data_IF_133939615495
#
_entry.id   IF_133939615495
#
_cell.length_a   1.000
_cell.length_b   1.000
_cell.length_c   1.000
_cell.angle_alpha   90.00
_cell.angle_beta   90.00
_cell.angle_gamma   90.00
#
_symmetry.space_group_name_H-M   'P 1'
#
loop_
_entity.id
_entity.type
_entity.pdbx_description
1 polymer ?
#
# COMPACT_ATOMS: atom_id res chain seq x y z
N UNK A 1 -22.78 -24.80 -30.32
CA UNK A 1 -21.64 -24.22 -30.61
C UNK A 1 -20.92 -22.82 -30.30
N UNK A 2 -21.92 -22.29 -29.36
CA UNK A 2 -21.65 -21.12 -29.13
C UNK A 2 -20.87 -20.55 -28.18
N UNK A 3 -19.63 -19.98 -28.79
CA UNK A 3 -18.75 -19.23 -27.52
C UNK A 3 -19.59 -17.43 -27.89
N UNK A 4 -19.85 -17.80 -25.73
CA UNK A 4 -20.18 -17.26 -24.86
C UNK A 4 -19.16 -16.96 -24.21
N UNK A 5 -18.31 -15.99 -24.91
CA UNK A 5 -17.39 -15.24 -23.68
C UNK A 5 -17.32 -14.89 -22.57
N UNK A 6 -17.22 -15.39 -21.54
CA UNK A 6 -18.10 -14.71 -20.22
C UNK A 6 -16.70 -14.38 -19.30
N UNK A 7 -16.69 -12.88 -19.61
CA UNK A 7 -15.75 -12.07 -18.64
C UNK A 7 -15.30 -12.22 -17.25
N UNK A 8 -15.43 -13.58 -16.72
CA UNK A 8 -15.29 -14.09 -15.54
C UNK A 8 -13.86 -14.36 -15.25
N UNK A 9 -13.71 -14.34 -13.81
CA UNK A 9 -12.18 -15.26 -13.33
C UNK A 9 -12.30 -16.79 -13.89
N UNK A 10 -11.90 -17.81 -13.83
CA UNK A 10 -12.17 -19.17 -14.07
C UNK A 10 -11.29 -19.63 -13.05
N UNK A 11 -12.45 -20.36 -12.53
CA UNK A 11 -11.47 -21.11 -10.82
C UNK A 11 -10.52 -21.54 -10.96
N UNK A 12 -9.75 -21.82 -11.77
CA UNK A 12 -8.20 -22.15 -12.05
C UNK A 12 -7.06 -20.79 -11.70
N UNK A 13 -8.31 -19.90 -12.13
CA UNK A 13 -7.34 -18.12 -12.22
C UNK A 13 -7.72 -17.94 -10.44
N UNK A 14 -8.43 -17.94 -10.07
CA UNK A 14 -8.86 -18.03 -8.62
C UNK A 14 -7.99 -18.59 -7.97
N UNK A 15 -7.28 -20.03 -7.60
CA UNK A 15 -6.83 -20.70 -7.25
C UNK A 15 -5.63 -20.30 -7.11
N UNK A 16 -4.69 -19.77 -8.74
CA UNK A 16 -3.41 -19.56 -8.90
C UNK A 16 -3.18 -18.20 -7.91
N UNK A 17 -4.18 -17.27 -8.11
CA UNK A 17 -4.08 -16.16 -7.11
C UNK A 17 -3.85 -16.06 -5.60
N UNK A 18 -4.68 -17.06 -5.62
CA UNK A 18 -4.54 -17.83 -3.72
C UNK A 18 -3.26 -17.91 -3.48
N UNK A 19 -2.92 -18.88 -4.08
CA UNK A 19 -1.21 -19.21 -3.84
C UNK A 19 -0.47 -19.04 -3.94
N UNK A 20 -0.24 -17.58 -4.98
CA UNK A 20 0.48 -16.33 -5.28
C UNK A 20 0.45 -15.46 -4.09
N UNK A 21 -0.32 -15.09 -3.64
CA UNK A 21 -0.52 -14.40 -2.60
C UNK A 21 0.29 -14.72 -1.22
N UNK A 22 -0.35 -16.46 -1.12
CA UNK A 22 0.55 -16.90 0.25
C UNK A 22 1.88 -17.28 -0.19
N UNK A 23 2.44 -17.46 -1.26
CA UNK A 23 3.88 -17.72 -1.43
C UNK A 23 4.55 -16.51 -1.20
N UNK A 24 3.72 -15.17 -1.97
CA UNK A 24 4.32 -13.79 -1.82
C UNK A 24 4.80 -13.77 -0.58
N UNK A 25 3.60 -13.43 0.45
CA UNK A 25 3.67 -13.56 1.89
C UNK A 25 4.57 -14.15 2.56
N UNK A 26 5.03 -15.52 2.20
CA UNK A 26 5.84 -16.33 2.44
C UNK A 26 7.52 -15.96 2.66
N UNK A 27 7.52 -15.53 0.77
CA UNK A 27 8.43 -15.12 0.63
C UNK A 27 9.19 -13.28 1.57
N UNK A 28 8.06 -12.34 1.19
CA UNK A 28 7.97 -11.65 2.22
C UNK A 28 9.07 -11.66 3.72
N UNK A 29 8.12 -12.36 4.06
CA UNK A 29 8.96 -12.75 5.84
C UNK A 29 9.91 -13.71 5.53
N UNK A 30 10.33 -14.24 4.72
CA UNK A 30 11.87 -14.59 4.40
C UNK A 30 12.83 -13.54 4.02
N UNK A 31 12.10 -12.63 3.59
CA UNK A 31 13.18 -11.66 3.05
C UNK A 31 13.75 -10.71 4.55
N UNK A 32 12.26 -10.06 5.02
CA UNK A 32 12.34 -9.22 5.62
C UNK A 32 13.12 -10.36 7.48
N UNK A 33 13.71 -11.39 7.73
CA UNK A 33 14.11 -12.16 8.31
C UNK A 33 15.76 -12.39 7.88
N UNK A 34 15.61 -11.96 7.15
CA UNK A 34 17.48 -11.72 6.94
C UNK A 34 18.12 -10.87 7.32
N UNK A 35 18.94 -10.93 8.48
CA UNK A 35 19.40 -10.00 9.21
C UNK A 35 20.79 -9.96 8.26
N UNK A 36 21.41 -9.76 7.43
CA UNK A 36 22.47 -9.81 6.95
C UNK A 36 22.27 -8.86 5.96
N UNK A 37 21.47 -8.38 5.29
CA UNK A 37 21.43 -7.44 3.95
C UNK A 37 19.71 -6.17 3.92
N UNK A 38 20.43 -5.35 3.99
CA UNK A 38 19.39 -4.56 4.87
C UNK A 38 18.42 -4.32 3.35
N UNK A 39 18.80 -4.36 2.44
CA UNK A 39 18.18 -4.09 0.58
C UNK A 39 17.26 -5.53 0.26
N UNK A 40 17.93 -6.57 0.87
CA UNK A 40 16.68 -7.87 0.95
C UNK A 40 15.81 -7.81 1.96
N UNK A 41 15.67 -7.08 3.23
CA UNK A 41 14.80 -6.59 3.92
C UNK A 41 13.73 -5.71 3.81
N UNK A 42 14.20 -4.53 3.25
CA UNK A 42 13.97 -3.38 2.34
C UNK A 42 13.08 -3.72 1.33
N UNK A 43 13.11 -4.64 0.68
CA UNK A 43 12.41 -5.41 -0.24
C UNK A 43 11.03 -6.09 0.36
N UNK A 44 11.41 -7.28 1.23
CA UNK A 44 10.56 -7.87 1.72
C UNK A 44 9.67 -7.01 2.59
N UNK A 45 9.97 -6.11 3.33
CA UNK A 45 8.88 -4.92 3.84
C UNK A 45 7.93 -4.18 2.68
N UNK A 46 8.61 -4.22 1.55
CA UNK A 46 7.95 -3.42 0.26
C UNK A 46 6.89 -4.47 -0.05
N UNK A 47 6.87 -5.67 -0.41
CA UNK A 47 6.41 -7.33 -0.72
C UNK A 47 5.59 -7.77 0.13
N UNK A 48 5.73 -7.51 1.54
CA UNK A 48 4.84 -7.85 2.57
C UNK A 48 3.22 -6.77 2.71
N UNK A 49 3.74 -5.98 2.34
CA UNK A 49 2.73 -4.41 1.81
C UNK A 49 2.10 -4.67 1.12
N UNK A 50 2.41 -5.06 -0.25
CA UNK A 50 1.81 -5.21 -1.05
C UNK A 50 0.88 -6.81 -1.47
N UNK A 51 1.35 -7.90 -0.53
CA UNK A 51 0.61 -9.17 -0.80
C UNK A 51 -0.25 -8.85 0.14
N UNK A 52 -0.06 -7.87 1.41
CA UNK A 52 -1.74 -7.55 2.23
C UNK A 52 -2.60 -6.87 1.84
N UNK A 53 -1.94 -5.74 0.18
CA UNK A 53 -3.14 -4.80 -0.18
C UNK A 53 -4.06 -6.62 -1.13
N UNK A 54 -3.01 -6.89 -2.08
CA UNK A 54 -3.46 -7.89 -2.52
C UNK A 54 -4.52 -8.29 -2.22
N UNK A 55 -4.26 -9.28 -0.91
CA UNK A 55 -5.23 -10.32 -0.31
C UNK A 55 -6.49 -9.48 0.16
N UNK A 56 -6.64 -8.19 0.37
CA UNK A 56 -7.71 -7.51 0.14
C UNK A 56 -8.45 -7.62 -0.62
N UNK A 57 -8.09 -7.84 -1.91
CA UNK A 57 -8.97 -8.50 -3.17
C UNK A 57 -8.99 -9.85 -3.66
N UNK A 58 -8.66 -10.72 -2.43
CA UNK A 58 -9.05 -12.10 -2.83
C UNK A 58 -10.47 -12.66 -2.96
N UNK A 59 -11.36 -11.74 -1.33
CA UNK A 59 -12.84 -12.11 -1.39
C UNK A 59 -13.64 -12.07 -2.58
N UNK A 60 -13.48 -10.86 -3.72
CA UNK A 60 -13.76 -9.91 -4.64
C UNK A 60 -13.35 -10.58 -6.09
N UNK A 61 -11.91 -11.56 -6.37
CA UNK A 61 -11.61 -12.20 -7.06
C UNK A 61 -12.37 -13.56 -7.50
N UNK A 62 -13.62 -14.09 -7.51
CA UNK A 62 -14.33 -15.10 -7.42
C UNK A 62 -14.80 -15.15 -9.29
N UNK A 63 -15.41 -15.96 -9.61
CA UNK A 63 -15.86 -16.35 -10.95
C UNK A 63 -16.73 -15.69 -11.34
N UNK A 64 -16.89 -15.47 -12.59
CA UNK A 64 -18.00 -14.25 -13.16
C UNK A 64 -17.88 -12.90 -12.50
N UNK A 65 -17.25 -12.17 -11.52
CA UNK A 65 -17.40 -10.99 -11.21
C UNK A 65 -16.54 -10.57 -12.64
N UNK A 66 -17.27 -8.95 -12.93
CA UNK A 66 -16.17 -8.51 -13.88
C UNK A 66 -15.09 -7.54 -13.34
N UNK A 67 -13.56 -8.04 -13.85
CA UNK A 67 -12.41 -7.46 -13.69
C UNK A 67 -12.47 -5.58 -13.05
N UNK A 68 -13.48 -5.11 -13.56
CA UNK A 68 -13.69 -3.63 -13.32
C UNK A 68 -14.21 -3.41 -11.40
N UNK A 69 -14.90 -4.47 -11.23
CA UNK A 69 -15.14 -4.76 -9.69
C UNK A 69 -13.90 -4.58 -8.64
N UNK A 70 -13.24 -5.73 -8.99
CA UNK A 70 -11.72 -6.14 -8.71
C UNK A 70 -10.88 -4.44 -8.42
N UNK A 71 -11.06 -3.71 -10.14
CA UNK A 71 -10.11 -2.43 -9.96
C UNK A 71 -11.11 -1.60 -8.81
N UNK A 72 -12.33 -1.09 -9.14
CA UNK A 72 -12.83 -0.41 -7.76
C UNK A 72 -12.33 -0.57 -6.90
N UNK A 73 -12.32 -2.29 -5.96
CA UNK A 73 -11.97 -2.56 -4.56
C UNK A 73 -10.26 -2.67 -4.46
N UNK A 74 -9.78 -2.69 -5.46
CA UNK A 74 -8.75 -2.13 -5.17
C UNK A 74 -7.32 -0.70 -5.02
N UNK A 75 -8.57 -0.02 -5.86
CA UNK A 75 -8.41 1.39 -5.53
C UNK A 75 -8.82 1.97 -4.42
N UNK A 76 -10.00 1.44 -3.23
CA UNK A 76 -10.59 1.52 -2.27
C UNK A 76 -9.46 1.31 -1.25
N UNK A 77 -9.09 -0.20 -1.53
CA UNK A 77 -8.02 -0.73 -0.42
C UNK A 77 -6.83 0.47 -0.44
N UNK A 78 -6.03 0.59 -1.67
CA UNK A 78 -4.76 1.60 -1.98
C UNK A 78 -5.50 3.27 -1.16
N UNK A 79 -6.20 3.63 -1.17
CA UNK A 79 -6.77 4.76 -0.57
C UNK A 79 -6.91 4.95 0.36
N UNK A 80 -7.64 3.82 1.25
CA UNK A 80 -7.05 3.56 2.82
C UNK A 80 -5.81 3.29 3.16
N UNK A 81 -5.09 2.60 2.47
CA UNK A 81 -3.75 2.82 2.79
C UNK A 81 -2.76 3.80 2.52
N UNK A 82 -3.15 4.86 1.98
CA UNK A 82 -2.45 5.97 1.92
C UNK A 82 -2.95 6.75 2.53
N UNK A 83 -4.51 6.93 3.16
CA UNK A 83 -4.91 7.77 4.34
C UNK A 83 -4.35 7.28 5.57
N UNK A 84 -3.99 5.77 5.80
CA UNK A 84 -3.81 5.53 6.89
C UNK A 84 -2.18 5.99 7.44
N UNK A 85 -1.55 5.55 5.75
CA UNK A 85 -0.43 6.32 5.76
C UNK A 85 0.25 7.34 6.31
N UNK A 86 -0.37 8.34 5.78
CA UNK A 86 -0.28 9.68 6.01
C UNK A 86 -0.59 10.18 7.62
N UNK A 87 -1.71 9.38 8.27
CA UNK A 87 -2.06 9.34 9.46
C UNK A 87 -0.59 8.77 10.59
N UNK A 88 -0.08 7.88 10.36
CA UNK A 88 0.77 7.39 10.62
C UNK A 88 1.76 8.18 10.78
N UNK A 89 2.45 8.68 9.71
CA UNK A 89 3.49 9.68 9.49
C UNK A 89 2.75 10.69 10.61
N UNK A 90 1.54 11.10 10.10
CA UNK A 90 1.61 12.09 11.16
C UNK A 90 1.87 12.28 13.14
N UNK A 91 0.82 11.06 13.46
CA UNK A 91 1.17 10.41 14.77
C UNK A 91 2.58 10.15 14.74
N UNK A 92 3.66 10.10 14.05
CA UNK A 92 4.95 9.28 14.65
C UNK A 92 5.46 11.01 14.89
N UNK A 93 5.04 12.01 13.73
CA UNK A 93 5.57 12.94 13.99
C UNK A 93 5.38 13.54 15.33
N UNK A 94 4.01 13.59 15.34
CA UNK A 94 3.39 14.13 16.71
C UNK A 94 4.04 13.36 18.23
N UNK A 95 4.45 11.97 18.01
CA UNK A 95 4.79 11.33 19.44
C UNK A 95 6.05 12.16 19.36
N UNK A 96 7.29 12.37 18.30
CA UNK A 96 8.15 13.02 18.42
C UNK A 96 8.92 14.21 19.13
N UNK A 97 7.71 15.17 18.59
CA UNK A 97 7.22 16.48 19.59
C UNK A 97 6.95 16.35 20.91
N UNK A 98 6.11 15.75 21.62
CA UNK A 98 5.58 15.32 22.67
C UNK A 98 6.38 14.52 23.58
N UNK A 99 7.32 13.32 23.16
CA UNK A 99 7.88 12.19 24.11
C UNK A 99 8.91 12.14 23.68
N UNK A 100 9.77 12.61 22.63
CA UNK A 100 11.35 12.83 22.79
C UNK A 100 11.85 14.25 22.71
N UNK A 101 13.21 14.04 23.62
CA UNK A 101 13.77 15.47 24.32
C UNK A 101 14.24 15.71 23.51
N UNK A 102 14.01 17.02 23.38
CA UNK A 102 14.33 18.27 22.35
C UNK A 102 15.89 17.65 22.20
N UNK A 103 16.54 17.90 20.80
CA UNK A 103 18.01 17.06 20.20
C UNK A 103 19.23 18.48 21.15
N UNK A 104 20.11 18.05 21.90
CA UNK A 104 21.16 18.72 22.28
C UNK A 104 22.07 19.22 21.17
N UNK A 105 22.30 20.45 20.87
CA UNK A 105 22.81 21.60 19.99
C UNK A 105 24.12 21.22 20.11
N UNK A 106 24.69 20.47 21.42
CA UNK A 106 26.06 20.52 21.00
C UNK A 106 26.51 19.03 20.84
N UNK A 107 25.66 18.80 20.67
CA UNK A 107 26.18 16.99 19.97
C UNK A 107 25.56 17.03 18.91
N UNK A 108 26.92 16.36 17.90
CA UNK A 108 26.54 16.14 16.48
C UNK A 108 25.61 15.60 16.24
N UNK A 109 25.15 14.51 16.65
CA UNK A 109 23.52 14.51 16.67
C UNK A 109 22.40 15.19 16.37
N UNK A 110 22.53 15.86 17.83
CA UNK A 110 21.44 16.81 17.61
C UNK A 110 21.51 18.37 16.66
N UNK A 111 22.83 18.47 16.59
CA UNK A 111 23.26 18.93 14.84
C UNK A 111 22.16 18.67 14.09
N UNK A 112 22.25 17.07 13.77
CA UNK A 112 22.09 16.86 12.08
C UNK A 112 20.43 16.82 12.68
N UNK A 113 19.86 16.83 13.12
CA UNK A 113 18.30 16.29 14.21
C UNK A 113 17.91 17.56 13.62
N UNK A 114 18.25 18.65 14.15
CA UNK A 114 17.92 20.47 14.27
C UNK A 114 18.22 20.94 12.89
N UNK A 115 18.59 20.29 11.82
CA UNK A 115 19.52 19.94 10.51
C UNK A 115 18.31 19.61 9.42
N UNK A 116 17.75 18.21 10.00
CA UNK A 116 16.44 17.63 8.96
C UNK A 116 15.54 18.31 9.05
N UNK A 117 15.34 17.95 7.66
CA UNK A 117 14.06 18.74 6.61
C UNK A 117 13.16 18.14 7.43
N UNK A 118 12.12 18.71 7.47
CA UNK A 118 10.62 18.54 8.51
C UNK A 118 10.29 17.39 7.17
N UNK A 119 9.42 16.62 8.24
CA UNK A 119 8.51 15.69 7.20
C UNK A 119 7.59 16.03 6.04
N UNK A 120 6.83 17.24 6.45
CA UNK A 120 6.17 17.68 5.70
C UNK A 120 6.45 18.32 4.25
N UNK A 121 8.86 18.64 4.22
CA UNK A 121 8.89 18.84 2.93
C UNK A 121 9.13 17.58 2.24
N UNK A 122 9.23 16.70 2.87
CA UNK A 122 9.70 15.01 1.90
C UNK A 122 8.63 15.32 0.84
N UNK A 123 9.11 14.28 -0.53
CA UNK A 123 8.44 14.88 -1.81
C UNK A 123 7.66 13.35 -1.50
N UNK A 124 8.13 12.49 -1.01
CA UNK A 124 7.15 10.89 -0.39
C UNK A 124 5.66 11.39 -0.26
N UNK A 125 6.21 12.36 1.06
CA UNK A 125 4.83 12.68 1.76
C UNK A 125 3.87 13.40 0.90
N UNK A 126 3.73 14.26 -0.26
CA UNK A 126 3.42 14.72 -0.98
C UNK A 126 2.65 14.04 -2.06
N UNK A 127 3.39 12.97 -2.68
CA UNK A 127 3.49 11.79 -3.50
C UNK A 127 2.03 10.98 -2.60
N UNK A 128 2.40 10.79 -2.00
CA UNK A 128 1.36 9.90 -0.96
C UNK A 128 -0.10 10.19 -0.81
N UNK A 129 -0.30 12.07 -0.26
CA UNK A 129 -1.12 12.73 -0.31
C UNK A 129 -2.05 13.17 -1.36
N UNK A 130 -0.91 13.23 -2.62
CA UNK A 130 -1.46 13.76 -3.88
C UNK A 130 -2.75 12.08 -4.43
N UNK A 131 -2.23 11.10 -4.36
CA UNK A 131 -2.41 9.72 -4.22
C UNK A 131 -3.79 9.47 -3.48
N UNK A 132 -3.35 9.98 -2.07
CA UNK A 132 -4.72 9.84 -1.57
C UNK A 132 -6.19 10.82 -2.36
N UNK A 133 -6.00 11.72 -2.54
CA UNK A 133 -6.71 13.06 -3.23
C UNK A 133 -7.31 12.81 -4.41
N UNK A 134 -6.02 12.04 -5.29
CA UNK A 134 -6.05 11.90 -7.11
C UNK A 134 -7.80 10.57 -6.94
N UNK A 135 -7.13 9.14 -6.03
CA UNK A 135 -7.94 8.00 -6.10
C UNK A 135 -9.43 8.28 -6.00
N UNK A 136 -10.25 9.19 -4.68
CA UNK A 136 -11.44 9.46 -5.27
C UNK A 136 -11.70 9.94 -6.34
N UNK A 137 -11.22 10.99 -6.82
CA UNK A 137 -11.64 11.59 -7.93
C UNK A 137 -11.81 10.63 -9.15
N UNK A 138 -10.77 9.37 -9.40
CA UNK A 138 -10.51 8.83 -9.99
C UNK A 138 -11.76 7.99 -9.75
N UNK A 139 -12.11 7.29 -8.71
CA UNK A 139 -13.27 6.00 -8.73
C UNK A 139 -14.51 6.53 -8.92
N UNK A 140 -14.84 8.36 -8.45
CA UNK A 140 -16.04 9.18 -8.90
C UNK A 140 -16.66 8.68 -10.53
N UNK A 141 -14.80 8.66 -11.51
CA UNK A 141 -14.91 8.59 -13.11
C UNK A 141 -15.45 6.95 -13.41
N UNK A 142 -14.68 5.63 -12.39
CA UNK A 142 -14.72 4.73 -12.71
C UNK A 142 -16.25 4.27 -12.48
N UNK A 143 -17.32 4.71 -11.46
CA UNK A 143 -18.27 4.48 -10.78
C UNK A 143 -19.27 5.39 -12.32
N UNK A 144 -19.15 6.22 -12.55
CA UNK A 144 -19.62 6.66 -13.20
C UNK A 144 -19.92 6.70 -14.62
N UNK A 145 -19.06 5.41 -15.29
CA UNK A 145 -18.92 5.07 -16.09
C UNK A 145 -20.05 3.47 -16.28
N UNK A 146 -20.07 3.11 -15.09
CA UNK A 146 -21.22 1.85 -14.73
C UNK A 146 -22.55 2.04 -15.00
N UNK A 147 -22.94 3.75 -14.63
CA UNK A 147 -24.33 3.71 -14.86
C UNK A 147 -24.97 4.25 -15.53
N UNK A 148 -23.94 4.10 -16.71
CA UNK A 148 -24.37 5.07 -18.77
C UNK A 148 -24.34 3.29 -19.19
#
# INVERSE_FOLDING_TARGET
MSKQGNGGMTPAAARKVEYTIIGLGVLALLMIFQPFNIVLFTIGCILVVVAGLINNLLPLARPGVPGRSVLKAAMIVAMIFCIVLVVAIFAAHLYGVFFLKPPDPNTAMGKAQLAAKPWYMHGFTWTVAAIAVVLPFLLRFVSRKENS
#
